data_IF_960910252318
#
_entry.id   IF_960910252318
#
_cell.length_a   1.000
_cell.length_b   1.000
_cell.length_c   1.000
_cell.angle_alpha   90.00
_cell.angle_beta   90.00
_cell.angle_gamma   90.00
#
_symmetry.space_group_name_H-M   'P 1'
#
loop_
_entity.id
_entity.type
_entity.pdbx_description
1 polymer ?
#
# COMPACT_ATOMS: atom_id res chain seq x y z
N UNK A 1 16.13 23.17 -81.79
CA UNK A 1 14.72 24.70 -81.95
C UNK A 1 13.64 24.06 -81.29
N UNK A 2 13.14 24.43 -80.22
CA UNK A 2 11.93 25.10 -80.01
C UNK A 2 11.73 25.04 -78.43
N UNK A 3 11.43 26.38 -77.78
CA UNK A 3 11.56 26.83 -76.60
C UNK A 3 10.39 26.33 -75.38
N UNK A 4 10.53 26.14 -74.26
CA UNK A 4 10.21 26.28 -73.17
C UNK A 4 9.37 27.48 -73.35
N UNK A 5 7.91 27.08 -72.27
CA UNK A 5 7.15 28.76 -71.81
C UNK A 5 7.36 28.24 -70.22
N UNK A 6 8.31 28.88 -69.49
CA UNK A 6 7.73 29.00 -67.79
C UNK A 6 6.03 28.81 -66.95
N UNK A 7 5.83 28.18 -66.66
CA UNK A 7 4.81 28.50 -66.29
C UNK A 7 5.12 28.71 -64.22
N UNK A 8 4.91 30.02 -63.81
CA UNK A 8 5.05 30.28 -62.71
C UNK A 8 3.95 30.42 -61.84
N UNK A 9 3.57 29.20 -60.81
CA UNK A 9 2.98 29.21 -59.73
C UNK A 9 3.05 30.15 -58.42
N UNK A 10 2.20 31.22 -58.65
CA UNK A 10 2.27 31.77 -57.35
C UNK A 10 1.46 31.32 -56.17
N UNK A 11 2.00 30.64 -55.02
CA UNK A 11 1.50 30.36 -53.81
C UNK A 11 1.36 31.37 -52.86
N UNK A 12 -0.40 31.47 -52.87
CA UNK A 12 -0.85 32.03 -51.57
C UNK A 12 -0.38 32.10 -50.46
N UNK A 13 0.71 32.31 -49.50
CA UNK A 13 0.54 31.32 -48.04
C UNK A 13 -0.79 32.32 -47.07
N UNK A 14 -1.55 31.70 -47.16
CA UNK A 14 -2.63 32.47 -45.67
C UNK A 14 -2.50 31.81 -44.87
N UNK A 15 -1.52 32.73 -44.46
CA UNK A 15 -1.53 32.50 -42.78
C UNK A 15 -2.84 32.70 -41.77
N UNK A 16 -3.14 31.58 -41.02
CA UNK A 16 -4.16 31.65 -39.93
C UNK A 16 -3.51 31.59 -38.76
N UNK A 17 -4.07 33.39 -38.43
CA UNK A 17 -3.83 33.77 -37.06
C UNK A 17 -4.76 33.18 -36.30
N UNK A 18 -4.39 32.02 -34.97
CA UNK A 18 -5.48 31.50 -34.02
C UNK A 18 -5.27 32.43 -33.05
N UNK A 19 -6.58 33.20 -32.76
CA UNK A 19 -6.97 33.91 -31.77
C UNK A 19 -6.58 33.13 -30.66
N UNK A 20 -5.96 33.28 -29.95
CA UNK A 20 -5.82 32.63 -28.56
C UNK A 20 -7.07 33.59 -27.32
N UNK A 21 -7.96 33.27 -27.33
CA UNK A 21 -9.15 33.55 -26.23
C UNK A 21 -8.48 33.56 -24.84
N UNK A 22 -9.19 34.56 -23.98
CA UNK A 22 -8.44 34.52 -22.69
C UNK A 22 -9.17 33.41 -21.78
N UNK A 23 -8.83 32.58 -21.28
CA UNK A 23 -8.86 32.40 -19.98
C UNK A 23 -10.05 31.86 -19.58
N UNK A 24 -10.15 29.81 -19.56
CA UNK A 24 -10.96 29.48 -19.02
C UNK A 24 -9.96 28.44 -18.12
N UNK A 25 -9.99 28.73 -16.85
CA UNK A 25 -8.92 28.19 -15.58
C UNK A 25 -9.95 26.64 -16.24
N UNK A 26 -9.49 25.54 -16.32
CA UNK A 26 -10.32 24.46 -15.77
C UNK A 26 -10.06 24.27 -14.14
N UNK A 27 -11.14 24.40 -13.69
CA UNK A 27 -11.74 24.47 -12.26
C UNK A 27 -11.33 23.13 -12.17
N UNK A 28 -10.31 22.87 -11.24
CA UNK A 28 -9.84 21.71 -10.43
C UNK A 28 -10.67 20.49 -10.61
N UNK A 29 -10.79 19.65 -11.33
CA UNK A 29 -11.36 18.32 -11.03
C UNK A 29 -10.29 17.53 -9.73
N UNK A 30 -11.04 17.95 -8.74
CA UNK A 30 -10.54 17.31 -7.34
C UNK A 30 -9.66 16.28 -7.73
N UNK A 31 -8.34 16.05 -8.23
CA UNK A 31 -8.02 14.40 -8.17
C UNK A 31 -7.81 14.28 -6.70
N UNK A 32 -8.61 13.22 -6.82
CA UNK A 32 -8.48 12.40 -5.23
C UNK A 32 -6.94 11.86 -4.97
N UNK A 33 -6.00 13.16 -4.39
CA UNK A 33 -5.04 12.74 -3.75
C UNK A 33 -4.94 11.06 -3.60
N UNK A 34 -4.39 9.96 -4.43
CA UNK A 34 -4.11 8.82 -4.18
C UNK A 34 -3.33 8.87 -3.00
N UNK A 35 -4.12 9.30 -2.08
CA UNK A 35 -3.04 9.10 -0.58
C UNK A 35 -2.15 8.03 -0.15
N UNK A 36 -0.99 8.22 -0.53
CA UNK A 36 0.02 7.39 -0.36
C UNK A 36 1.02 6.64 -0.77
N UNK A 37 1.17 6.29 -2.01
CA UNK A 37 2.52 6.36 -3.06
C UNK A 37 2.89 7.23 -4.17
N UNK A 38 4.08 7.46 -3.64
CA UNK A 38 4.72 8.56 -4.12
C UNK A 38 5.99 8.17 -5.07
N UNK A 39 6.53 7.61 -6.03
CA UNK A 39 7.61 7.61 -6.78
C UNK A 39 9.29 8.26 -5.93
N UNK A 40 10.59 7.87 -6.14
CA UNK A 40 11.05 8.17 -5.37
C UNK A 40 12.51 8.17 -6.01
N UNK A 41 13.77 8.59 -6.68
CA UNK A 41 14.97 8.35 -7.12
C UNK A 41 15.97 7.70 -6.46
N UNK A 42 15.70 7.50 -5.25
CA UNK A 42 17.44 6.94 -4.08
C UNK A 42 17.10 5.55 -4.38
N UNK A 43 16.01 4.57 -4.77
CA UNK A 43 16.00 3.61 -4.81
C UNK A 43 15.57 2.71 -3.55
N UNK A 44 15.03 3.77 -2.69
CA UNK A 44 14.48 3.27 -0.93
C UNK A 44 12.75 3.35 -1.43
N UNK A 45 12.44 2.02 -0.35
CA UNK A 45 10.74 1.97 -0.33
C UNK A 45 11.09 2.32 1.57
N UNK A 46 9.88 3.58 1.65
CA UNK A 46 9.77 4.33 2.78
C UNK A 46 8.50 3.72 3.10
N UNK A 47 7.97 2.76 3.82
CA UNK A 47 6.75 2.70 3.92
C UNK A 47 6.76 3.42 5.83
N UNK A 48 5.42 4.49 5.59
CA UNK A 48 5.03 5.23 6.76
C UNK A 48 4.12 4.31 7.63
N UNK A 49 4.15 3.39 8.35
CA UNK A 49 2.94 3.02 8.56
C UNK A 49 2.22 3.85 10.37
N UNK A 50 1.03 3.39 10.74
CA UNK A 50 0.89 3.72 11.73
C UNK A 50 1.63 3.41 13.03
N UNK A 51 1.90 1.87 13.20
CA UNK A 51 2.45 1.12 14.23
C UNK A 51 4.36 1.83 14.14
N UNK A 52 5.08 2.44 12.87
CA UNK A 52 6.39 2.79 12.47
C UNK A 52 6.78 2.93 10.90
N UNK A 53 7.72 3.14 11.05
CA UNK A 53 8.06 3.37 9.44
C UNK A 53 9.36 2.48 9.79
N UNK A 54 9.08 1.61 7.69
CA UNK A 54 10.11 0.60 7.67
C UNK A 54 10.66 1.39 6.21
N UNK A 55 11.93 1.55 6.13
CA UNK A 55 12.92 1.72 5.37
C UNK A 55 13.56 0.87 4.51
N UNK A 56 13.42 0.41 3.25
CA UNK A 56 14.42 -0.87 2.88
C UNK A 56 14.70 -0.25 1.56
N UNK A 57 16.37 -0.64 0.98
CA UNK A 57 16.17 -0.68 -0.35
C UNK A 57 15.97 -1.30 -0.97
N UNK A 58 15.13 -0.97 -2.49
CA UNK A 58 14.45 -2.04 -3.49
C UNK A 58 15.00 -3.00 -3.86
N UNK A 59 16.43 -2.69 -4.74
CA UNK A 59 17.36 -4.32 -5.04
C UNK A 59 17.93 -5.56 -3.74
N UNK A 60 17.62 -4.79 -2.26
CA UNK A 60 17.65 -6.22 -1.26
C UNK A 60 16.56 -6.76 -1.01
N UNK A 61 15.35 -6.52 -1.61
CA UNK A 61 14.69 -7.33 -1.67
C UNK A 61 14.72 -8.72 -2.71
N UNK A 62 14.58 -9.97 -2.02
CA UNK A 62 14.51 -11.11 -3.21
C UNK A 62 13.28 -11.50 -3.26
N UNK A 63 12.13 -11.63 -2.93
CA UNK A 63 10.75 -12.18 -2.64
C UNK A 63 9.85 -11.31 -2.29
N UNK A 64 9.36 -10.92 -3.01
CA UNK A 64 7.48 -10.39 -2.23
C UNK A 64 6.25 -11.53 -2.43
N UNK A 65 5.84 -11.84 -1.55
CA UNK A 65 4.38 -12.85 -1.10
C UNK A 65 3.56 -12.07 -0.54
N UNK A 66 2.25 -12.63 -1.28
CA UNK A 66 1.19 -12.02 -0.47
C UNK A 66 0.28 -13.04 -0.30
N UNK A 67 -0.56 -13.54 0.59
CA UNK A 67 -1.17 -14.69 0.77
C UNK A 67 -2.03 -14.91 1.90
N UNK A 68 -3.32 -15.52 1.67
CA UNK A 68 -4.30 -15.48 2.80
C UNK A 68 -4.50 -17.25 3.57
N UNK A 69 -4.72 -17.09 5.10
CA UNK A 69 -5.37 -18.33 5.54
C UNK A 69 -6.06 -17.67 6.55
N UNK A 70 -6.58 -19.12 7.73
CA UNK A 70 -6.97 -18.87 8.84
C UNK A 70 -5.96 -19.24 9.86
N UNK A 71 -5.72 -18.35 10.90
CA UNK A 71 -5.60 -18.83 12.10
C UNK A 71 -6.40 -19.19 13.10
N UNK A 72 -5.88 -20.78 13.97
CA UNK A 72 -6.73 -21.06 15.10
C UNK A 72 -8.01 -21.72 14.52
N UNK A 73 -8.00 -21.48 13.24
CA UNK A 73 -9.48 -21.75 13.51
C UNK A 73 -11.08 -20.51 13.02
N UNK A 74 -10.11 -19.31 13.62
CA UNK A 74 -11.02 -18.15 14.26
C UNK A 74 -10.51 -16.23 13.78
N UNK A 75 -9.55 -16.85 12.81
CA UNK A 75 -9.11 -15.21 12.52
C UNK A 75 -9.04 -15.44 10.73
N UNK A 76 -9.37 -14.98 9.96
CA UNK A 76 -8.66 -14.64 8.87
C UNK A 76 -7.62 -13.45 8.81
N UNK A 77 -6.41 -14.08 8.30
CA UNK A 77 -4.86 -13.64 7.98
C UNK A 77 -4.83 -13.31 6.55
N UNK A 78 -4.65 -12.08 6.01
CA UNK A 78 -4.17 -11.53 5.22
C UNK A 78 -2.65 -11.22 5.00
N UNK A 79 -1.72 -11.48 4.14
CA UNK A 79 -0.33 -11.74 5.14
C UNK A 79 0.66 -11.32 3.67
N UNK A 80 1.49 -9.97 3.77
CA UNK A 80 2.38 -9.77 2.98
C UNK A 80 3.50 -9.99 3.43
N UNK A 81 4.17 -10.71 2.63
CA UNK A 81 5.57 -11.12 3.24
C UNK A 81 6.80 -10.55 2.11
N UNK A 82 8.19 -9.65 2.77
CA UNK A 82 9.20 -9.19 2.25
C UNK A 82 10.30 -9.64 2.84
N UNK A 83 10.91 -11.00 1.69
CA UNK A 83 12.41 -11.01 1.78
C UNK A 83 13.63 -10.54 1.43
N UNK A 84 14.50 -10.45 3.00
CA UNK A 84 15.74 -9.63 2.03
C UNK A 84 17.15 -10.40 2.02
N UNK A 85 18.35 -10.01 1.46
CA UNK A 85 19.47 -10.58 0.68
C UNK A 85 19.71 -11.03 2.68
N UNK A 86 19.70 -10.22 3.24
CA UNK A 86 19.82 -10.54 4.76
C UNK A 86 18.92 -11.38 5.69
N UNK A 87 18.22 -12.33 4.67
CA UNK A 87 17.58 -13.27 5.43
C UNK A 87 16.53 -12.50 6.63
N UNK A 88 16.35 -11.71 6.78
CA UNK A 88 15.46 -10.75 7.46
C UNK A 88 14.19 -10.92 6.75
N UNK A 89 12.85 -11.25 7.26
CA UNK A 89 11.93 -10.91 6.86
C UNK A 89 11.10 -10.20 7.52
N UNK A 90 10.32 -9.19 6.90
CA UNK A 90 9.31 -8.46 7.02
C UNK A 90 8.13 -8.76 6.99
N UNK A 91 7.29 -8.77 7.39
CA UNK A 91 5.68 -9.03 7.29
C UNK A 91 4.44 -8.18 7.58
N UNK A 92 3.54 -7.70 7.12
CA UNK A 92 2.75 -6.83 6.93
C UNK A 92 1.13 -7.58 7.08
N UNK A 93 0.35 -7.56 7.81
CA UNK A 93 -0.59 -8.28 8.05
C UNK A 93 -1.76 -7.41 8.22
N UNK A 94 -3.06 -7.87 7.93
CA UNK A 94 -4.56 -7.84 8.58
C UNK A 94 -5.19 -8.68 9.04
N UNK A 95 -5.47 -8.46 10.15
CA UNK A 95 -6.55 -9.22 10.76
C UNK A 95 -7.73 -9.05 10.85
N UNK A 96 -8.56 -10.59 10.50
CA UNK A 96 -10.50 -9.97 10.98
C UNK A 96 -10.88 -11.46 11.55
N UNK A 97 -11.76 -11.26 12.27
CA UNK A 97 -12.57 -12.59 12.39
C UNK A 97 -12.86 -13.30 11.07
N UNK A 98 -12.59 -15.06 11.62
CA UNK A 98 -12.97 -15.70 10.53
C UNK A 98 -14.54 -16.04 10.43
N UNK A 99 -15.10 -15.53 9.07
CA UNK A 99 -16.31 -15.64 8.52
C UNK A 99 -16.21 -17.46 8.12
N UNK A 100 -16.61 -17.81 9.26
CA UNK A 100 -17.15 -19.20 8.82
C UNK A 100 -18.36 -19.30 8.42
N UNK A 101 -19.16 -19.57 7.25
CA UNK A 101 -20.13 -19.91 7.20
C UNK A 101 -20.48 -21.60 7.53
N UNK A 102 -20.76 -21.74 8.66
CA UNK A 102 -21.17 -23.28 9.30
C UNK A 102 -22.74 -23.06 10.12
N UNK A 103 -23.35 -23.60 9.59
CA UNK A 103 -24.90 -23.88 10.44
C UNK A 103 -24.53 -24.24 11.89
N UNK A 104 -23.64 -24.05 12.62
CA UNK A 104 -23.01 -24.82 13.69
C UNK A 104 -23.20 -23.51 14.94
N UNK A 105 -23.75 -24.17 15.98
CA UNK A 105 -23.60 -23.44 16.99
C UNK A 105 -22.27 -23.25 17.85
N UNK A 106 -21.60 -23.81 17.38
CA UNK A 106 -20.31 -23.89 18.35
C UNK A 106 -19.23 -23.15 17.54
N UNK A 107 -19.29 -22.68 16.59
CA UNK A 107 -18.47 -21.59 15.51
C UNK A 107 -18.80 -20.26 16.13
N UNK A 108 -20.48 -19.61 16.33
CA UNK A 108 -20.82 -18.47 16.50
C UNK A 108 -19.97 -17.76 18.43
N UNK A 109 -19.39 -19.35 18.85
CA UNK A 109 -19.03 -19.60 20.43
C UNK A 109 -17.67 -18.70 20.48
N UNK A 110 -16.76 -19.17 19.39
CA UNK A 110 -15.63 -18.97 18.63
C UNK A 110 -15.25 -17.45 18.46
N UNK A 111 -16.46 -17.18 17.76
CA UNK A 111 -16.29 -15.74 17.42
C UNK A 111 -16.75 -14.71 17.87
N UNK A 112 -17.90 -15.18 19.11
CA UNK A 112 -18.32 -14.32 20.32
C UNK A 112 -17.01 -13.93 21.41
N UNK A 113 -16.17 -15.26 21.77
CA UNK A 113 -14.97 -15.54 22.33
C UNK A 113 -13.84 -14.41 22.25
N UNK A 114 -13.67 -14.25 20.54
CA UNK A 114 -12.35 -13.71 20.00
C UNK A 114 -13.35 -12.13 20.53
N UNK A 115 -14.43 -11.57 20.12
CA UNK A 115 -15.27 -10.30 19.78
C UNK A 115 -15.31 -9.87 21.49
N UNK A 116 -15.13 -10.77 22.21
CA UNK A 116 -15.03 -10.04 23.71
C UNK A 116 -13.79 -10.01 24.28
N UNK A 117 -12.99 -11.11 23.54
CA UNK A 117 -11.28 -10.81 24.02
C UNK A 117 -10.66 -9.33 23.77
N UNK A 118 -11.14 -9.09 22.07
CA UNK A 118 -11.22 -7.99 21.56
C UNK A 118 -11.69 -7.08 22.31
N UNK A 119 -13.25 -6.70 22.58
CA UNK A 119 -13.61 -5.68 23.55
C UNK A 119 -12.91 -5.28 24.58
N UNK A 120 -12.52 -6.44 25.49
CA UNK A 120 -11.74 -6.16 26.93
C UNK A 120 -10.44 -5.50 26.45
N UNK A 121 -9.73 -5.62 25.89
CA UNK A 121 -8.33 -5.00 25.16
C UNK A 121 -8.51 -3.77 25.08
N UNK A 122 -9.83 -3.81 23.94
CA UNK A 122 -10.13 -2.26 23.81
C UNK A 122 -10.50 -1.64 24.66
N UNK A 123 -11.06 -2.03 25.72
CA UNK A 123 -11.63 -1.58 27.02
C UNK A 123 -10.94 -1.42 27.96
N UNK A 124 -9.61 -2.25 28.03
CA UNK A 124 -8.60 -2.21 29.49
C UNK A 124 -7.63 -0.78 28.65
N UNK A 125 -7.26 -1.38 27.21
CA UNK A 125 -6.57 -0.21 26.27
C UNK A 125 -6.80 1.73 26.25
N UNK A 126 -8.25 1.52 26.39
CA UNK A 126 -8.86 2.87 26.49
C UNK A 126 -8.69 3.50 27.91
N UNK A 127 -8.61 2.57 28.66
CA UNK A 127 -8.39 3.21 30.51
C UNK A 127 -7.27 3.53 30.36
N UNK A 128 -5.99 3.20 30.17
CA UNK A 128 -4.50 3.34 30.52
C UNK A 128 -4.11 4.43 29.21
N UNK A 129 -4.24 4.69 27.61
CA UNK A 129 -3.55 5.65 27.12
C UNK A 129 -4.03 5.56 25.36
N UNK A 130 -4.84 6.94 24.91
CA UNK A 130 -5.19 7.10 23.43
C UNK A 130 -4.42 6.68 22.68
N UNK A 131 -2.93 6.11 23.00
CA UNK A 131 -2.03 5.28 22.54
C UNK A 131 -2.09 3.98 21.81
N UNK A 132 -2.98 3.64 22.62
CA UNK A 132 -3.00 1.80 22.91
C UNK A 132 -4.44 1.83 21.90
N UNK A 133 -4.81 2.58 21.30
CA UNK A 133 -5.71 2.20 20.45
C UNK A 133 -5.88 1.94 18.95
N UNK A 134 -4.20 2.39 18.77
CA UNK A 134 -3.53 2.05 17.63
C UNK A 134 -3.14 0.48 17.64
N UNK A 135 -3.03 -0.24 15.62
CA UNK A 135 -3.24 -1.30 15.95
C UNK A 135 -1.36 -1.98 16.33
N UNK A 136 -1.05 -2.47 16.90
CA UNK A 136 0.34 -2.53 17.56
C UNK A 136 0.12 -4.03 17.27
N UNK A 137 1.45 -4.86 16.97
CA UNK A 137 2.10 -6.27 17.14
C UNK A 137 2.75 -6.17 18.66
N UNK A 138 1.50 -7.38 19.49
CA UNK A 138 2.06 -7.64 20.64
C UNK A 138 3.21 -8.29 21.13
N UNK A 139 3.91 -8.31 21.36
CA UNK A 139 5.69 -9.22 21.46
C UNK A 139 5.45 -9.71 23.00
N UNK A 140 5.87 -10.61 23.19
CA UNK A 140 6.30 -11.89 24.82
C UNK A 140 8.26 -11.33 24.66
N UNK A 141 8.54 -10.37 25.52
CA UNK A 141 10.24 -10.43 25.82
C UNK A 141 10.17 -11.50 26.79
N UNK A 142 11.51 -12.24 26.64
CA UNK A 142 12.38 -12.01 25.54
C UNK A 142 12.41 -13.15 24.89
N UNK A 143 11.53 -13.95 24.45
CA UNK A 143 11.01 -14.93 23.09
C UNK A 143 11.28 -14.59 22.01
N UNK A 144 10.66 -13.36 21.71
CA UNK A 144 10.18 -12.68 20.62
C UNK A 144 10.82 -11.57 19.98
N UNK A 145 11.29 -10.97 21.22
CA UNK A 145 11.98 -9.53 20.82
C UNK A 145 13.39 -9.87 19.97
N UNK A 146 14.19 -10.94 20.17
CA UNK A 146 15.51 -11.19 18.78
C UNK A 146 14.66 -12.04 17.97
N UNK A 147 13.54 -12.53 17.39
CA UNK A 147 13.40 -13.03 16.01
C UNK A 147 13.92 -12.19 14.95
N UNK A 148 14.56 -12.50 13.84
CA UNK A 148 14.82 -12.11 12.82
C UNK A 148 13.81 -11.14 11.52
N UNK A 149 12.29 -11.35 12.49
CA UNK A 149 11.44 -10.85 11.58
C UNK A 149 10.99 -9.47 11.90
N UNK A 150 10.73 -8.46 11.71
CA UNK A 150 9.80 -7.58 11.46
C UNK A 150 8.26 -7.47 11.37
N UNK A 151 7.00 -7.08 11.56
CA UNK A 151 6.00 -7.27 12.17
C UNK A 151 5.15 -5.67 11.95
N UNK A 152 4.71 -5.52 10.93
CA UNK A 152 3.40 -4.70 11.21
C UNK A 152 2.07 -5.23 11.24
N UNK A 153 1.07 -4.70 11.72
CA UNK A 153 -0.11 -4.85 11.20
C UNK A 153 -0.97 -3.72 11.00
N UNK A 154 -2.20 -3.60 10.13
CA UNK A 154 -2.58 -2.79 9.21
C UNK A 154 -4.49 -2.86 9.82
N UNK A 155 -4.97 -2.05 9.82
CA UNK A 155 -6.20 -1.68 10.19
C UNK A 155 -7.14 -2.18 8.88
N UNK A 156 -6.57 -2.24 7.90
CA UNK A 156 -7.63 -2.21 6.84
C UNK A 156 -7.25 -2.82 5.55
N UNK A 157 -7.78 -3.94 5.25
CA UNK A 157 -7.13 -4.94 4.25
C UNK A 157 -6.96 -4.20 2.88
N UNK A 158 -7.60 -3.45 3.00
CA UNK A 158 -7.63 -2.28 1.51
C UNK A 158 -5.81 -1.40 1.82
N UNK A 159 -5.43 -1.11 2.87
CA UNK A 159 -4.69 -0.61 2.86
C UNK A 159 -3.26 -1.59 2.66
N UNK A 160 -3.61 -2.64 2.87
CA UNK A 160 -2.37 -3.93 2.53
C UNK A 160 -2.18 -4.28 1.48
N UNK A 161 -3.46 -4.45 0.90
CA UNK A 161 -3.40 -4.06 -0.70
C UNK A 161 -2.63 -3.04 -1.56
N UNK A 162 -2.52 -2.16 -1.04
CA UNK A 162 -2.01 -0.80 -1.99
C UNK A 162 -0.52 -0.36 -1.16
N UNK A 163 0.12 -1.11 0.11
CA UNK A 163 1.02 -1.33 0.73
C UNK A 163 2.10 -2.25 -0.32
N UNK A 164 0.94 -3.32 -0.58
CA UNK A 164 1.60 -4.63 -1.48
C UNK A 164 1.97 -4.14 -3.04
N UNK A 165 1.05 -3.36 -3.79
CA UNK A 165 1.41 -2.50 -5.00
C UNK A 165 2.59 -1.59 -5.57
N UNK A 166 2.35 -1.04 -3.96
CA UNK A 166 3.50 -0.19 -3.54
C UNK A 166 5.00 -0.53 -3.78
N UNK A 167 5.21 -2.28 -3.12
CA UNK A 167 6.48 -2.80 -2.75
C UNK A 167 6.92 -3.68 -4.35
N UNK A 168 5.57 -3.94 -5.08
CA UNK A 168 6.01 -4.48 -6.13
C UNK A 168 6.34 -3.40 -7.17
N UNK A 169 5.95 -2.40 -7.44
CA UNK A 169 5.80 -1.41 -7.98
C UNK A 169 7.71 -0.94 -7.86
N UNK A 170 8.38 -0.85 -6.67
CA UNK A 170 9.86 -0.53 -6.31
C UNK A 170 10.69 -2.04 -6.60
N UNK A 171 9.97 -2.74 -6.14
CA UNK A 171 10.39 -4.35 -6.78
C UNK A 171 10.92 -4.68 -7.97
N UNK A 172 9.85 -4.19 -8.44
CA UNK A 172 9.78 -4.47 -9.96
C UNK A 172 11.11 -3.46 -10.94
N UNK A 173 10.91 -2.51 -10.62
CA UNK A 173 11.56 -1.34 -11.22
C UNK A 173 12.64 -0.82 -10.51
N UNK A 174 13.19 -1.26 -9.26
CA UNK A 174 14.52 -0.80 -8.68
C UNK A 174 14.34 0.72 -8.13
N UNK A 175 13.01 1.39 -8.56
CA UNK A 175 12.48 2.90 -8.30
C UNK A 175 12.50 3.25 -6.69
N UNK A 176 12.70 3.63 -6.06
CA UNK A 176 12.15 4.12 -4.65
C UNK A 176 10.73 4.45 -4.50
N UNK A 177 10.18 4.17 -3.12
CA UNK A 177 8.87 4.88 -3.21
C UNK A 177 8.53 5.43 -1.61
N UNK A 178 7.61 6.61 -1.36
CA UNK A 178 7.33 6.25 -0.09
C UNK A 178 5.88 6.38 -0.18
N UNK A 179 5.56 5.13 0.43
CA UNK A 179 4.10 4.60 0.90
C UNK A 179 3.47 5.18 1.97
N UNK A 180 2.17 5.48 2.53
CA UNK A 180 1.84 6.33 3.61
C UNK A 180 0.48 5.59 3.94
N UNK A 181 0.29 5.19 5.15
CA UNK A 181 -1.04 4.51 5.56
C UNK A 181 -2.25 5.69 5.57
#
# INVERSE_FOLDING_TARGET
MKALPACLALLLAVTLHAQTAPGQNPTGQGGQQQQGDEPTRDGLWDGRLKGGNYIVRCNSIIALSKHEYIADGVARVVEVNLTLSSSQIVRFYFLEPAKIDTGSSMVNAGTQALERARGMVEQAAGRVSPSLTEPKVVKSYPASTHAHTVEFVLKEEARLNSLFQSLERGFRSGQGRIWRE
#
